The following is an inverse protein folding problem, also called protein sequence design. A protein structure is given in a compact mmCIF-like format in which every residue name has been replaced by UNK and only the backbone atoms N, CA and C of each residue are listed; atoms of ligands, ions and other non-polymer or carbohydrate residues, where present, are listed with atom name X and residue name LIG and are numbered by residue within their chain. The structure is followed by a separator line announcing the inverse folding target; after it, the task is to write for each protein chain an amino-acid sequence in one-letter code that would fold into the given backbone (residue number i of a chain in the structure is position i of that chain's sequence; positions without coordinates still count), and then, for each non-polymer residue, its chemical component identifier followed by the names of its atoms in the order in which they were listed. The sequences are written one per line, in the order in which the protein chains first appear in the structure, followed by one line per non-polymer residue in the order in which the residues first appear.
data_IF_128901871877
#
_entry.id   IF_128901871877
#
_cell.length_a   1.000
_cell.length_b   1.000
_cell.length_c   1.000
_cell.angle_alpha   90.00
_cell.angle_beta   90.00
_cell.angle_gamma   90.00
#
_symmetry.space_group_name_H-M   'P 1'
#
loop_
_entity.id
_entity.type
_entity.pdbx_description
1 polymer ?
#
# COMPACT_ATOMS: atom_id res chain seq x y z
N UNK A 1 -29.25 -7.55 22.87
CA UNK A 1 -28.09 -6.86 22.08
C UNK A 1 -27.84 -7.16 20.41
N UNK A 2 -29.03 -6.49 19.97
CA UNK A 2 -28.46 -6.63 18.74
C UNK A 2 -26.76 -6.13 17.94
N UNK A 3 -25.99 -7.41 17.57
CA UNK A 3 -24.97 -7.33 16.86
C UNK A 3 -25.62 -6.19 15.53
N UNK A 4 -24.92 -4.94 15.48
CA UNK A 4 -24.99 -4.57 14.37
C UNK A 4 -23.38 -4.84 13.71
N UNK A 5 -24.22 -5.35 12.38
CA UNK A 5 -22.76 -5.41 11.33
C UNK A 5 -22.60 -4.53 11.23
N UNK A 6 -21.29 -5.08 11.23
CA UNK A 6 -20.42 -3.50 10.80
C UNK A 6 -20.55 -3.47 9.13
N UNK A 7 -21.25 -2.17 8.76
CA UNK A 7 -21.12 -1.40 7.39
C UNK A 7 -20.15 -2.51 6.64
N UNK A 8 -20.37 -3.27 5.82
CA UNK A 8 -19.78 -3.75 4.45
C UNK A 8 -19.20 -2.72 3.74
N UNK A 9 -17.67 -2.97 4.32
CA UNK A 9 -16.78 -2.08 3.37
C UNK A 9 -16.87 -2.46 1.70
N UNK A 10 -18.12 -2.04 1.14
CA UNK A 10 -18.63 -2.05 -0.23
C UNK A 10 -18.40 -1.82 -1.13
N UNK A 11 -16.38 -1.01 -0.69
CA UNK A 11 -15.89 -0.61 -1.91
C UNK A 11 -14.21 -1.47 -1.68
N UNK A 12 -14.09 -2.56 -0.80
CA UNK A 12 -13.04 -3.21 -1.11
C UNK A 12 -12.77 -4.03 -1.85
N UNK A 13 -12.15 -3.50 -2.90
CA UNK A 13 -11.09 -3.42 -4.42
C UNK A 13 -12.46 -3.94 -5.13
N UNK A 14 -12.30 -3.65 -6.37
CA UNK A 14 -13.86 -4.24 -7.42
C UNK A 14 -14.04 -5.55 -7.78
N UNK A 15 -14.76 -6.37 -7.00
CA UNK A 15 -15.26 -7.27 -7.43
C UNK A 15 -15.21 -7.66 -8.98
N UNK A 16 -14.63 -8.00 -8.96
CA UNK A 16 -14.68 -9.01 -10.59
C UNK A 16 -14.72 -10.27 -9.67
N UNK A 17 -16.27 -9.93 -9.90
CA UNK A 17 -17.59 -11.10 -9.08
C UNK A 17 -17.60 -12.26 -9.69
N UNK A 18 -16.05 -13.01 -10.39
CA UNK A 18 -15.90 -14.27 -10.63
C UNK A 18 -16.08 -14.93 -9.22
N UNK A 19 -17.05 -15.96 -9.00
CA UNK A 19 -16.99 -16.83 -8.29
C UNK A 19 -16.51 -17.95 -8.14
N UNK A 20 -16.06 -18.80 -7.43
CA UNK A 20 -14.84 -19.88 -7.56
C UNK A 20 -15.79 -20.70 -8.54
N UNK A 21 -17.31 -20.65 -8.85
CA UNK A 21 -17.75 -21.41 -9.83
C UNK A 21 -17.71 -20.66 -11.25
N UNK A 22 -17.42 -19.21 -11.30
CA UNK A 22 -17.14 -18.44 -12.64
C UNK A 22 -15.74 -18.94 -12.89
N UNK A 23 -14.89 -19.40 -11.96
CA UNK A 23 -13.85 -19.60 -12.39
C UNK A 23 -13.69 -20.87 -12.95
N UNK A 24 -13.96 -21.74 -12.24
CA UNK A 24 -13.96 -23.27 -13.00
C UNK A 24 -14.48 -23.17 -14.04
N UNK A 25 -15.55 -22.41 -14.48
CA UNK A 25 -16.69 -22.10 -15.70
C UNK A 25 -15.97 -21.48 -17.01
N UNK A 26 -14.91 -20.39 -16.48
CA UNK A 26 -13.94 -20.14 -17.64
C UNK A 26 -12.96 -21.01 -17.79
N UNK A 27 -12.18 -21.51 -16.60
CA UNK A 27 -11.10 -22.45 -16.98
C UNK A 27 -11.85 -23.68 -17.42
N UNK A 28 -13.38 -24.48 -17.55
CA UNK A 28 -13.20 -25.42 -18.02
C UNK A 28 -13.84 -25.18 -19.71
N UNK A 29 -14.32 -23.94 -19.95
CA UNK A 29 -14.91 -23.65 -21.06
C UNK A 29 -13.76 -22.94 -21.70
N UNK A 30 -13.06 -21.67 -21.43
CA UNK A 30 -11.33 -21.48 -22.05
C UNK A 30 -10.70 -21.25 -20.90
N UNK A 31 -10.18 -22.74 -21.00
CA UNK A 31 -8.85 -23.09 -20.45
C UNK A 31 -8.04 -21.77 -20.94
N UNK A 32 -7.23 -20.70 -19.92
CA UNK A 32 -5.99 -20.07 -19.98
C UNK A 32 -5.56 -20.93 -20.68
N UNK A 33 -5.11 -19.76 -22.47
CA UNK A 33 -3.77 -20.08 -22.88
C UNK A 33 -2.63 -20.45 -22.31
N UNK A 34 -1.72 -21.39 -21.39
CA UNK A 34 -0.88 -21.86 -20.79
C UNK A 34 0.42 -21.71 -21.23
N UNK A 35 0.71 -22.17 -22.65
CA UNK A 35 2.10 -21.78 -23.83
C UNK A 35 1.44 -20.21 -24.18
N UNK A 36 2.12 -19.52 -23.64
CA UNK A 36 2.87 -18.21 -23.36
C UNK A 36 3.47 -17.68 -24.88
N UNK A 37 3.93 -18.74 -25.61
CA UNK A 37 4.12 -18.17 -27.30
C UNK A 37 3.05 -18.54 -27.93
N UNK A 38 1.83 -18.81 -27.96
CA UNK A 38 0.19 -18.46 -28.30
C UNK A 38 -0.32 -17.17 -27.64
N UNK A 39 0.03 -16.73 -27.19
CA UNK A 39 -0.22 -15.49 -26.99
C UNK A 39 0.14 -14.12 -27.93
N UNK A 40 -0.73 -14.04 -28.74
CA UNK A 40 -0.24 -13.40 -30.21
C UNK A 40 -0.72 -11.78 -29.92
N UNK A 41 -1.58 -11.79 -29.79
CA UNK A 41 -2.95 -10.24 -28.87
C UNK A 41 -2.81 -10.72 -27.27
N UNK A 42 -2.33 -9.95 -26.31
CA UNK A 42 -2.89 -9.66 -25.03
C UNK A 42 -2.94 -8.29 -24.82
N UNK A 43 -3.87 -8.23 -23.72
CA UNK A 43 -3.92 -6.42 -23.28
C UNK A 43 -2.81 -6.27 -22.59
N UNK A 44 -2.09 -7.24 -21.60
CA UNK A 44 -0.75 -7.06 -21.85
C UNK A 44 0.44 -7.40 -22.65
N UNK A 45 1.00 -6.85 -23.47
CA UNK A 45 1.95 -7.25 -23.94
C UNK A 45 3.81 -7.29 -22.76
N UNK A 46 3.68 -8.65 -22.59
CA UNK A 46 5.06 -8.84 -21.52
C UNK A 46 5.97 -8.83 -22.89
N UNK A 47 5.91 -8.98 -24.32
CA UNK A 47 6.84 -8.94 -25.02
C UNK A 47 7.85 -8.36 -24.67
N UNK A 48 9.23 -8.13 -24.61
CA UNK A 48 10.19 -7.60 -23.75
C UNK A 48 10.55 -7.31 -25.05
N UNK A 49 9.80 -5.84 -25.67
CA UNK A 49 10.68 -5.02 -26.53
C UNK A 49 11.82 -4.87 -25.88
N UNK A 50 12.76 -5.03 -26.27
CA UNK A 50 14.39 -4.51 -26.04
C UNK A 50 14.10 -3.00 -26.25
N UNK A 51 13.19 -2.69 -24.78
CA UNK A 51 13.98 -1.40 -24.19
C UNK A 51 15.30 -1.50 -23.43
N UNK A 52 16.24 -1.04 -24.16
CA UNK A 52 17.13 -1.14 -23.21
C UNK A 52 16.85 0.40 -21.98
N UNK A 53 16.84 -0.23 -20.63
CA UNK A 53 16.11 0.63 -20.01
C UNK A 53 17.70 1.64 -19.33
N UNK A 54 18.68 1.25 -19.76
CA UNK A 54 19.23 2.47 -19.53
C UNK A 54 19.20 3.86 -20.32
N UNK A 55 18.31 3.97 -20.67
CA UNK A 55 17.73 5.23 -21.10
C UNK A 55 16.36 5.88 -20.61
N UNK A 56 15.49 4.90 -20.14
CA UNK A 56 14.72 5.08 -19.01
C UNK A 56 15.38 6.01 -17.74
N UNK A 57 16.54 5.19 -17.22
CA UNK A 57 17.50 5.47 -16.47
C UNK A 57 17.94 6.98 -16.60
N UNK A 58 18.21 7.50 -17.73
CA UNK A 58 19.32 8.56 -17.81
C UNK A 58 18.43 9.90 -17.67
N UNK A 59 17.29 9.79 -17.87
CA UNK A 59 16.64 11.10 -17.53
C UNK A 59 15.95 11.58 -16.10
N UNK A 60 17.12 12.32 -15.51
CA UNK A 60 16.70 13.49 -13.99
C UNK A 60 15.64 13.95 -14.35
N UNK A 61 14.63 13.53 -13.99
CA UNK A 61 12.93 14.01 -14.26
C UNK A 61 13.02 14.99 -12.80
N UNK A 62 13.77 15.62 -12.67
CA UNK A 62 13.41 16.59 -11.84
C UNK A 62 12.74 17.96 -12.69
N UNK A 63 11.48 17.76 -12.39
CA UNK A 63 10.41 18.81 -12.74
C UNK A 63 9.37 18.22 -11.87
N UNK A 64 8.79 19.13 -10.85
CA UNK A 64 7.35 19.29 -10.10
C UNK A 64 6.52 19.82 -11.25
N UNK A 65 5.69 18.58 -11.65
CA UNK A 65 4.05 18.89 -12.21
C UNK A 65 3.64 17.52 -11.26
N UNK A 66 3.02 17.92 -10.41
CA UNK A 66 1.52 16.86 -9.99
C UNK A 66 0.96 16.06 -11.54
N UNK A 67 1.46 15.05 -11.68
CA UNK A 67 0.80 14.24 -12.79
C UNK A 67 -0.42 14.79 -13.52
N UNK A 68 -0.76 15.18 -14.29
CA UNK A 68 -2.22 14.95 -14.99
C UNK A 68 -2.29 13.53 -15.08
N UNK A 69 -3.53 13.85 -14.24
CA UNK A 69 -4.60 11.79 -14.51
C UNK A 69 -4.95 11.57 -15.88
N UNK A 70 -4.67 12.70 -16.69
CA UNK A 70 -4.93 11.60 -18.08
C UNK A 70 -3.82 11.38 -19.03
N UNK A 71 -2.82 11.51 -18.07
CA UNK A 71 -1.18 11.12 -18.94
C UNK A 71 -1.38 9.52 -18.44
N UNK A 72 -0.88 8.96 -19.79
CA UNK A 72 -0.24 7.15 -19.47
C UNK A 72 1.01 7.17 -18.04
N UNK A 73 1.59 8.14 -17.41
CA UNK A 73 2.67 8.28 -16.58
C UNK A 73 2.89 7.26 -15.92
N UNK A 74 4.81 7.27 -15.27
CA UNK A 74 5.33 6.06 -15.00
C UNK A 74 4.47 5.75 -13.94
N UNK A 75 3.88 6.85 -12.70
CA UNK A 75 3.13 6.64 -11.53
C UNK A 75 2.16 5.73 -11.97
N UNK A 76 1.25 5.97 -13.03
CA UNK A 76 0.04 5.29 -13.08
C UNK A 76 0.65 3.79 -13.70
N UNK A 77 1.52 3.58 -14.23
CA UNK A 77 1.77 2.29 -14.63
C UNK A 77 2.21 1.45 -13.86
N UNK A 78 3.16 2.08 -12.94
CA UNK A 78 3.93 1.35 -11.90
C UNK A 78 2.49 1.12 -10.60
N UNK A 79 1.44 1.98 -10.78
CA UNK A 79 0.65 1.61 -9.99
C UNK A 79 -0.16 0.61 -10.44
N UNK A 80 -0.83 0.34 -11.56
CA UNK A 80 -1.34 -0.75 -12.46
C UNK A 80 -0.99 -2.55 -12.19
N UNK A 81 0.62 -2.50 -12.39
CA UNK A 81 1.57 -3.23 -12.54
C UNK A 81 1.65 -3.89 -11.20
N UNK A 82 1.71 -2.78 -9.90
CA UNK A 82 1.91 -3.13 -8.45
C UNK A 82 0.33 -3.68 -8.12
N UNK A 83 -0.38 -3.02 -8.52
CA UNK A 83 -1.84 -3.42 -8.17
C UNK A 83 -2.24 -4.51 -8.69
N UNK A 84 -1.62 -5.45 -9.82
CA UNK A 84 -2.11 -6.45 -10.82
C UNK A 84 -1.15 -7.66 -9.95
N UNK A 85 0.33 -7.49 -9.16
CA UNK A 85 0.95 -8.65 -9.11
C UNK A 85 0.22 -8.70 -7.33
N UNK A 86 0.11 -7.85 -6.93
CA UNK A 86 -0.39 -8.12 -5.44
C UNK A 86 -1.96 -7.97 -5.12
N UNK A 87 -2.63 -8.32 -5.82
CA UNK A 87 -3.92 -7.91 -5.98
C UNK A 87 -4.51 -9.64 -5.07
N UNK A 88 -5.38 -9.25 -4.34
CA UNK A 88 -5.86 -9.74 -3.06
C UNK A 88 -6.72 -11.14 -3.58
N UNK A 89 -5.79 -12.12 -3.08
CA UNK A 89 -6.60 -13.83 -3.44
C UNK A 89 -8.11 -13.60 -2.17
N UNK A 90 -8.80 -14.81 -2.82
CA UNK A 90 -9.90 -14.68 -2.09
C UNK A 90 -9.75 -14.74 -0.19
N UNK A 91 -8.71 -15.73 -0.16
CA UNK A 91 -8.64 -15.98 1.37
C UNK A 91 -8.11 -14.58 2.27
N UNK A 92 -7.04 -13.76 1.14
CA UNK A 92 -6.57 -12.59 2.05
C UNK A 92 -7.64 -11.72 1.97
N UNK A 93 -8.44 -11.42 1.32
CA UNK A 93 -9.64 -10.43 1.31
C UNK A 93 -10.46 -10.97 2.57
N UNK A 94 -10.67 -12.44 2.86
CA UNK A 94 -11.54 -12.67 4.23
C UNK A 94 -10.91 -12.45 5.31
N UNK A 95 -9.03 -12.98 4.99
CA UNK A 95 -8.44 -12.10 6.14
C UNK A 95 -8.56 -10.82 6.71
N UNK A 96 -8.63 -10.01 5.45
CA UNK A 96 -8.52 -8.44 5.60
C UNK A 96 -9.17 -7.79 6.55
N UNK A 97 -10.79 -8.93 6.28
CA UNK A 97 -12.33 -8.51 6.89
C UNK A 97 -12.20 -8.50 8.42
N UNK A 98 -11.42 -10.28 8.62
CA UNK A 98 -11.38 -10.59 9.76
C UNK A 98 -10.32 -9.88 10.78
N UNK A 99 -9.10 -9.23 10.68
CA UNK A 99 -8.03 -9.04 11.04
C UNK A 99 -7.75 -7.90 11.15
N UNK A 100 -7.78 -6.93 9.73
CA UNK A 100 -7.42 -5.97 9.84
C UNK A 100 -8.23 -4.64 10.43
N UNK A 101 -7.37 -3.64 11.60
CA UNK A 101 -8.57 -2.99 12.27
C UNK A 101 -8.42 -1.46 12.02
N UNK A 102 -8.80 -1.62 10.43
CA UNK A 102 -8.90 0.21 10.14
C UNK A 102 -10.28 0.33 10.38
N UNK A 103 -10.33 1.81 10.72
CA UNK A 103 -11.33 2.44 10.67
C UNK A 103 -11.73 3.58 9.46
N UNK A 104 -12.76 3.67 8.48
CA UNK A 104 -12.94 4.87 7.72
C UNK A 104 -14.25 5.76 8.35
N UNK A 105 -13.73 6.46 8.10
CA UNK A 105 -12.62 7.56 7.43
C UNK A 105 -11.48 7.87 8.35
N UNK A 106 -10.04 7.55 7.69
CA UNK A 106 -8.89 7.37 8.35
C UNK A 106 -8.32 8.39 7.29
N UNK A 107 -6.97 8.64 8.06
CA UNK A 107 -5.59 8.76 7.51
C UNK A 107 -4.46 7.75 8.03
N UNK A 108 -3.95 7.47 7.16
CA UNK A 108 -2.39 6.69 7.34
C UNK A 108 -1.10 7.25 7.74
N UNK A 109 -0.50 7.04 8.66
CA UNK A 109 0.72 7.00 8.91
C UNK A 109 1.65 5.99 8.31
N UNK A 110 2.85 6.04 7.89
CA UNK A 110 4.00 5.12 7.55
C UNK A 110 4.82 5.60 8.28
N UNK A 111 5.40 5.24 9.40
CA UNK A 111 6.69 5.70 9.52
C UNK A 111 7.76 4.48 9.75
N UNK A 112 8.99 4.32 8.87
CA UNK A 112 10.28 3.51 8.18
C UNK A 112 11.58 3.63 9.39
N UNK A 113 11.17 3.05 10.48
CA UNK A 113 12.55 3.59 11.31
C UNK A 113 13.88 2.60 11.31
N UNK A 114 13.59 1.35 10.59
CA UNK A 114 14.79 0.46 10.80
C UNK A 114 16.18 0.91 10.47
N UNK A 115 17.02 -0.55 10.00
CA UNK A 115 17.99 -0.21 9.04
C UNK A 115 18.16 1.16 7.45
N UNK A 116 17.04 1.88 8.11
CA UNK A 116 17.52 3.14 6.48
C UNK A 116 17.66 4.30 7.75
N UNK A 117 18.69 4.33 8.36
CA UNK A 117 19.61 5.19 9.34
C UNK A 117 20.46 5.42 8.58
N UNK A 118 20.96 4.19 7.66
CA UNK A 118 22.13 4.94 6.25
C UNK A 118 21.93 5.79 5.07
N UNK A 119 20.12 5.76 4.79
CA UNK A 119 19.80 6.26 3.03
C UNK A 119 19.01 7.67 3.49
N UNK A 120 18.81 7.60 4.57
CA UNK A 120 17.98 9.22 4.95
C UNK A 120 17.81 9.91 6.41
N UNK A 121 17.87 11.52 6.73
CA UNK A 121 17.40 11.46 7.71
C UNK A 121 16.47 11.12 8.24
N UNK A 122 16.27 10.28 9.40
CA UNK A 122 15.46 9.96 10.27
C UNK A 122 14.27 11.16 10.50
N UNK A 123 13.50 11.36 10.01
CA UNK A 123 12.15 11.90 10.71
C UNK A 123 11.64 11.39 11.68
N UNK A 124 11.19 12.02 12.72
CA UNK A 124 10.71 11.86 13.94
C UNK A 124 9.12 11.60 14.18
N UNK A 125 8.91 10.80 14.27
CA UNK A 125 7.25 10.87 14.91
C UNK A 125 6.23 11.76 14.97
N UNK A 126 7.11 12.86 15.66
CA UNK A 126 6.17 14.32 16.21
C UNK A 126 6.38 14.86 14.31
N UNK A 127 7.00 14.79 13.26
CA UNK A 127 6.92 15.47 12.06
C UNK A 127 5.93 14.55 11.23
N UNK A 128 5.47 13.40 11.01
CA UNK A 128 4.12 12.95 10.39
C UNK A 128 2.97 13.60 11.64
N UNK A 129 3.43 13.56 12.81
CA UNK A 129 1.83 14.22 13.98
C UNK A 129 1.33 15.77 13.48
N UNK A 130 2.30 16.51 12.90
CA UNK A 130 2.25 17.65 12.53
C UNK A 130 1.36 17.86 11.70
N UNK A 131 1.74 16.61 10.28
CA UNK A 131 0.86 16.81 9.16
C UNK A 131 -0.74 15.74 9.70
N UNK A 132 -0.51 15.41 10.40
CA UNK A 132 -2.20 14.45 10.63
C UNK A 132 -2.70 15.74 11.48
N UNK A 133 -2.03 16.72 12.06
CA UNK A 133 -3.05 17.55 12.95
C UNK A 133 -3.34 18.73 12.01
N UNK A 134 -2.65 18.61 10.32
CA UNK A 134 -3.01 19.56 9.59
C UNK A 134 -4.29 18.92 9.05
N UNK A 135 -4.41 17.71 8.44
CA UNK A 135 -5.51 16.95 8.13
C UNK A 135 -6.77 16.85 8.74
N UNK A 136 -6.35 16.97 10.10
CA UNK A 136 -7.78 16.79 11.34
C UNK A 136 -8.15 18.28 11.13
N UNK A 137 -7.37 18.99 10.85
CA UNK A 137 -8.34 20.14 11.04
C UNK A 137 -8.88 20.59 9.67
N UNK A 138 -8.41 19.94 8.62
CA UNK A 138 -8.61 20.60 7.58
C UNK A 138 -10.40 19.81 7.13
N UNK A 139 -9.87 18.56 8.04
CA UNK A 139 -10.82 17.15 6.87
C UNK A 139 -12.07 17.04 8.23
N UNK A 140 -11.58 17.00 9.50
CA UNK A 140 -12.25 16.44 10.51
C UNK A 140 -11.40 15.19 11.09
N UNK A 141 -11.31 14.35 10.57
CA UNK A 141 -10.92 13.14 10.69
C UNK A 141 -9.37 12.95 11.44
N UNK A 142 -10.00 12.01 12.32
CA UNK A 142 -9.22 11.38 13.68
C UNK A 142 -8.60 10.37 13.65
N UNK A 143 -9.34 9.41 13.31
CA UNK A 143 -8.53 8.04 12.86
C UNK A 143 -7.58 7.83 12.37
N UNK A 144 -6.90 7.42 12.82
CA UNK A 144 -4.99 7.11 12.46
C UNK A 144 -4.75 5.43 12.35
N UNK A 145 -4.35 5.45 11.09
CA UNK A 145 -3.71 3.72 11.11
C UNK A 145 -2.07 3.93 10.95
N UNK A 146 -1.72 3.08 11.86
CA UNK A 146 -0.33 3.35 11.75
C UNK A 146 0.59 1.94 11.38
N UNK A 147 1.29 2.30 10.56
CA UNK A 147 2.45 1.55 9.71
C UNK A 147 3.30 1.52 10.05
N UNK A 148 4.13 1.31 11.43
CA UNK A 148 5.92 0.91 11.48
C UNK A 148 6.59 0.39 12.09
N UNK A 149 7.31 -0.16 12.04
CA UNK A 149 8.25 -1.41 12.24
C UNK A 149 8.98 -1.52 13.76
N UNK A 150 8.74 0.43 14.18
CA UNK A 150 9.64 0.63 15.30
C UNK A 150 7.94 0.58 16.57
N UNK A 151 8.24 -0.23 17.72
CA UNK A 151 7.68 -0.40 18.60
C UNK A 151 7.60 1.17 19.19
N UNK A 152 8.57 1.89 19.38
CA UNK A 152 8.47 2.87 20.20
C UNK A 152 8.12 4.34 19.56
N UNK A 153 7.46 4.04 18.00
CA UNK A 153 6.06 4.98 17.62
C UNK A 153 4.61 4.41 17.86
N UNK A 154 4.47 3.57 17.91
CA UNK A 154 3.49 2.63 18.58
C UNK A 154 3.26 3.57 20.11
N UNK A 155 4.06 3.03 20.98
CA UNK A 155 4.11 3.75 22.43
C UNK A 155 3.86 5.05 22.58
N UNK A 156 4.43 6.19 21.76
CA UNK A 156 4.16 7.87 21.43
C UNK A 156 3.30 8.02 21.15
N UNK A 157 2.36 6.88 20.25
CA UNK A 157 0.54 7.49 19.66
C UNK A 157 0.35 7.72 21.13
N UNK A 158 0.25 7.44 22.18
CA UNK A 158 -0.39 7.83 23.36
C UNK A 158 -0.61 8.99 23.95
N UNK A 159 0.44 10.09 23.54
CA UNK A 159 0.61 11.44 23.57
C UNK A 159 -0.03 12.40 23.12
N UNK A 160 -0.70 11.96 21.76
CA UNK A 160 -1.83 12.24 21.05
C UNK A 160 -2.86 12.31 21.38
N UNK A 161 -3.68 12.63 22.40
CA UNK A 161 -5.33 11.72 22.37
C UNK A 161 -6.53 12.46 21.56
N UNK A 162 -5.85 13.54 20.94
CA UNK A 162 -7.39 14.06 19.90
C UNK A 162 -7.12 12.77 18.48
N UNK A 163 -6.27 12.05 18.90
CA UNK A 163 -6.55 10.83 17.61
C UNK A 163 -7.07 9.93 18.37
N UNK A 164 -7.41 8.69 17.28
CA UNK A 164 -7.77 7.61 17.49
C UNK A 164 -6.73 6.41 16.72
N UNK A 165 -5.88 6.02 17.52
CA UNK A 165 -5.05 5.35 16.46
C UNK A 165 -5.35 3.62 16.34
N UNK A 166 -4.88 2.95 15.42
CA UNK A 166 -5.06 1.63 14.95
C UNK A 166 -3.97 1.23 14.41
N UNK A 167 -3.42 0.03 14.26
CA UNK A 167 -2.03 -0.87 14.28
C UNK A 167 -2.40 -1.91 14.57
N UNK A 168 -1.81 -3.48 13.34
CA UNK A 168 -1.71 -4.69 13.55
C UNK A 168 -0.91 -4.67 15.35
N UNK A 169 -1.50 -6.04 15.89
CA UNK A 169 -0.76 -6.13 16.70
C UNK A 169 0.11 -6.99 16.27
N UNK A 170 1.88 -7.05 15.97
CA UNK A 170 2.23 -7.45 15.40
C UNK A 170 3.97 -7.28 16.05
N UNK A 171 5.01 -8.10 16.21
CA UNK A 171 6.45 -7.59 16.11
C UNK A 171 6.81 -6.24 15.77
N UNK A 172 7.58 -5.58 16.56
CA UNK A 172 7.79 -4.14 16.06
C UNK A 172 9.58 -3.93 16.64
N UNK A 173 10.44 -4.89 16.04
CA UNK A 173 11.79 -5.14 16.44
C UNK A 173 12.90 -3.88 16.13
N UNK A 174 12.18 -2.74 15.31
CA UNK A 174 12.94 -1.95 14.66
C UNK A 174 14.09 -2.72 13.88
N UNK A 175 13.71 -3.66 13.34
CA UNK A 175 14.21 -4.26 12.55
C UNK A 175 14.36 -4.60 11.13
N UNK A 176 15.17 -5.63 10.11
CA UNK A 176 14.43 -5.43 8.58
C UNK A 176 13.87 -7.05 8.95
N UNK A 177 13.03 -7.48 8.11
CA UNK A 177 12.36 -8.72 8.22
C UNK A 177 12.86 -10.13 8.23
N UNK A 178 14.39 -10.28 8.19
CA UNK A 178 14.79 -11.25 7.96
C UNK A 178 15.50 -11.38 9.54
N UNK A 179 15.33 -10.43 10.20
CA UNK A 179 15.82 -10.86 11.87
C UNK A 179 14.43 -11.63 12.12
N UNK A 180 13.30 -11.32 11.69
CA UNK A 180 12.14 -11.72 12.65
C UNK A 180 11.97 -13.60 11.98
N UNK A 181 12.23 -13.58 10.46
CA UNK A 181 12.62 -14.93 10.22
C UNK A 181 13.58 -15.59 11.24
N UNK A 182 14.61 -14.29 11.40
CA UNK A 182 16.16 -15.46 11.80
C UNK A 182 15.56 -15.49 13.41
N UNK A 183 14.15 -15.35 14.02
CA UNK A 183 14.06 -14.97 15.49
C UNK A 183 13.03 -16.55 15.43
N UNK A 184 12.47 -17.33 14.24
CA UNK A 184 11.97 -18.23 13.80
C UNK A 184 10.25 -17.90 13.97
N UNK A 185 10.12 -16.62 13.26
CA UNK A 185 8.59 -16.34 12.66
C UNK A 185 8.61 -17.00 11.20
N UNK A 186 7.34 -17.41 11.37
CA UNK A 186 6.73 -18.46 9.76
C UNK A 186 7.00 -17.06 8.68
N UNK A 187 7.73 -17.43 7.72
CA UNK A 187 7.43 -16.46 6.38
C UNK A 187 6.06 -15.94 6.06
N UNK A 188 5.33 -16.76 5.59
CA UNK A 188 3.87 -16.74 5.40
C UNK A 188 2.89 -15.66 6.19
N UNK A 189 3.31 -15.74 7.91
CA UNK A 189 2.72 -14.56 8.86
C UNK A 189 3.58 -13.70 8.50
N UNK A 190 4.65 -13.22 8.29
CA UNK A 190 5.48 -11.79 7.95
C UNK A 190 4.59 -11.20 6.82
N UNK A 191 4.61 -12.18 5.67
CA UNK A 191 3.88 -11.89 4.11
C UNK A 191 2.78 -11.38 4.48
N UNK A 192 2.07 -12.23 5.14
CA UNK A 192 0.77 -11.73 4.96
C UNK A 192 0.15 -10.65 5.91
N UNK A 193 0.99 -10.45 6.82
CA UNK A 193 1.21 -8.87 7.98
C UNK A 193 0.98 -7.75 7.47
N UNK A 194 2.20 -8.19 6.44
CA UNK A 194 2.97 -6.84 5.84
C UNK A 194 2.02 -6.15 4.62
N UNK A 195 1.43 -7.37 3.81
CA UNK A 195 0.21 -6.92 2.66
C UNK A 195 -0.83 -6.41 3.65
N UNK A 196 -1.42 -6.43 4.66
CA UNK A 196 -2.56 -6.32 5.81
C UNK A 196 -2.12 -4.96 5.98
N UNK A 197 -1.19 -4.71 6.88
CA UNK A 197 -1.04 -3.31 6.70
C UNK A 197 -0.65 -2.48 5.92
N UNK A 198 -0.02 -3.02 4.55
CA UNK A 198 -0.21 -2.13 3.26
C UNK A 198 -1.93 -1.86 2.77
N UNK A 199 -2.29 -3.00 2.70
CA UNK A 199 -3.73 -2.50 2.26
C UNK A 199 -4.72 -1.51 3.14
N UNK A 200 -4.38 -2.02 4.59
CA UNK A 200 -4.90 -0.97 5.56
C UNK A 200 -4.25 0.33 5.30
N UNK A 201 -3.40 0.67 5.32
CA UNK A 201 -3.37 2.03 5.04
C UNK A 201 -3.42 2.77 3.73
N UNK A 202 -3.46 1.98 2.44
CA UNK A 202 -3.84 2.19 1.36
C UNK A 202 -5.41 2.41 1.23
N UNK A 203 -6.49 1.85 2.33
CA UNK A 203 -7.44 2.29 2.50
C UNK A 203 -7.80 3.55 2.76
N UNK A 204 -7.07 4.26 4.00
CA UNK A 204 -7.20 5.59 4.51
C UNK A 204 -7.59 6.65 3.14
N UNK A 205 -8.08 7.54 3.90
CA UNK A 205 -8.40 9.00 2.86
C UNK A 205 -7.51 9.46 2.89
N UNK A 206 -6.56 9.67 3.04
CA UNK A 206 -5.25 10.88 3.70
C UNK A 206 -3.73 9.73 4.17
N UNK A 207 -2.96 10.07 3.24
CA UNK A 207 -1.74 9.15 3.74
C UNK A 207 -0.52 10.10 3.91
N UNK A 208 -0.24 10.25 4.99
CA UNK A 208 1.19 10.45 5.52
C UNK A 208 2.56 9.75 5.45
N UNK A 209 3.60 9.99 4.43
CA UNK A 209 4.64 8.43 4.70
C UNK A 209 5.77 9.53 4.38
N UNK A 210 6.74 8.57 3.57
CA UNK A 210 8.22 8.73 3.52
C UNK A 210 8.21 8.23 1.60
N UNK A 211 8.28 8.44 0.90
CA UNK A 211 8.57 8.38 -0.72
C UNK A 211 10.25 7.86 -0.95
N UNK A 212 11.24 7.96 -0.09
CA UNK A 212 12.66 7.19 0.47
C UNK A 212 12.20 5.86 0.81
N UNK A 213 10.51 5.43 1.28
CA UNK A 213 10.75 4.38 1.30
C UNK A 213 9.43 3.21 0.50
N UNK A 214 10.52 2.26 0.09
CA UNK A 214 9.58 1.95 -1.30
C UNK A 214 7.85 0.92 -0.69
N UNK A 215 8.08 1.02 0.90
CA UNK A 215 6.82 0.78 1.43
C UNK A 215 5.79 2.04 1.33
N UNK A 216 6.53 3.40 1.68
CA UNK A 216 5.39 4.63 1.31
C UNK A 216 4.86 4.51 -0.40
N UNK A 217 5.99 4.23 -0.88
CA UNK A 217 5.45 4.07 -2.85
C UNK A 217 4.32 2.97 -2.47
N UNK A 218 4.44 1.95 -2.64
CA UNK A 218 3.86 1.36 -2.68
C UNK A 218 2.50 1.94 -2.14
N UNK A 219 2.42 2.15 -0.69
CA UNK A 219 0.96 2.86 -0.40
C UNK A 219 0.11 3.66 -1.36
N UNK A 220 0.90 4.29 -1.57
CA UNK A 220 0.75 5.67 -2.82
C UNK A 220 -0.05 5.57 -3.94
N UNK A 221 0.70 4.52 -4.68
CA UNK A 221 0.68 3.34 -5.76
C UNK A 221 -0.91 2.65 -5.77
N UNK A 222 -0.94 2.13 -4.62
CA UNK A 222 -1.95 1.17 -3.90
C UNK A 222 -3.44 2.03 -3.96
N UNK A 223 -3.31 3.04 -3.39
CA UNK A 223 -4.34 3.71 -2.87
C UNK A 223 -5.01 4.61 -4.23
N UNK A 224 -4.04 5.13 -5.23
CA UNK A 224 -4.40 5.50 -6.56
C UNK A 224 -5.16 4.16 -7.69
N UNK A 225 -5.09 3.01 -7.13
CA UNK A 225 -5.21 2.05 -8.06
C UNK A 225 -7.26 1.54 -7.29
N UNK A 226 -6.69 1.42 -5.97
CA UNK A 226 -7.85 1.18 -5.06
C UNK A 226 -8.85 2.31 -4.90
N UNK A 227 -8.42 3.07 -5.18
CA UNK A 227 -9.76 4.68 -5.32
C UNK A 227 -10.12 5.32 -6.84
N UNK A 228 -9.57 5.00 -7.78
CA UNK A 228 -9.15 5.43 -9.16
C UNK A 228 -9.34 7.04 -9.32
N UNK A 229 -8.35 7.58 -8.34
CA UNK A 229 -8.08 9.09 -8.38
C UNK A 229 -7.12 9.43 -7.93
N UNK A 230 -6.43 10.46 -8.11
CA UNK A 230 -5.37 10.67 -7.06
C UNK A 230 -5.69 10.45 -5.26
N UNK A 231 -4.68 9.74 -4.89
CA UNK A 231 -4.52 10.02 -3.50
C UNK A 231 -4.22 11.21 -2.52
N UNK A 232 -5.23 11.34 -1.97
CA UNK A 232 -4.47 12.44 -0.62
C UNK A 232 -3.71 12.47 0.06
N UNK A 233 -2.15 12.14 -0.44
CA UNK A 233 -1.31 12.00 0.16
C UNK A 233 -0.16 12.95 0.32
N UNK A 234 1.01 12.91 1.10
CA UNK A 234 2.04 14.15 1.27
C UNK A 234 3.03 12.97 2.08
N UNK A 235 4.20 13.41 1.34
CA UNK A 235 5.62 12.72 1.40
C UNK A 235 6.45 13.99 2.15
N UNK A 236 7.22 13.44 3.47
CA UNK A 236 7.60 14.17 4.07
C UNK A 236 9.02 14.63 3.73
N UNK A 237 9.73 13.50 2.72
CA UNK A 237 11.01 13.97 2.11
C UNK A 237 11.92 13.92 0.64
N UNK A 238 11.18 13.69 0.03
CA UNK A 238 11.19 12.96 -1.24
C UNK A 238 10.09 13.52 -2.01
N UNK A 239 9.88 13.55 -3.14
CA UNK A 239 9.16 13.79 -4.50
C UNK A 239 9.08 11.96 -5.02
N UNK A 240 7.66 11.56 -5.49
CA UNK A 240 7.78 10.38 -6.07
C UNK A 240 8.94 10.38 -7.14
N UNK A 241 9.37 9.21 -7.01
CA UNK A 241 10.57 8.75 -8.29
C UNK A 241 10.73 7.18 -8.48
N UNK A 242 10.28 6.46 -9.89
CA UNK A 242 10.62 6.07 -10.33
C UNK A 242 11.65 5.54 -10.25
N UNK A 243 12.70 4.65 -9.20
CA UNK A 243 14.08 4.80 -9.14
C UNK A 243 14.05 2.82 -10.24
N UNK A 244 14.61 2.78 -10.78
CA UNK A 244 15.14 1.04 -11.86
C UNK A 244 15.55 0.12 -10.62
#
# INVERSE_FOLDING_TARGET
MTLKTPEVLSNFIPLTSCTEADMERAFKKSPPEHLFSNWTKSTINFQTINYDLTDMVGQSYVKTNTPGFEDQDLFWLRAMVAYYATRPNYQFREQFRQYSPIQTPCMSVHVRHSDKHSEAPLLEFPDYMSKAEDYRRQTGVSNVYIMSDDGKVIRSTKQYKNFRFQYLDVPRPNEAWYAEKERGMPVDMLERDFLLDVYAAAQCEHQILTYSSNVGRLIGELSYVLRNKEPSLVSLDSEWLMWP
#
